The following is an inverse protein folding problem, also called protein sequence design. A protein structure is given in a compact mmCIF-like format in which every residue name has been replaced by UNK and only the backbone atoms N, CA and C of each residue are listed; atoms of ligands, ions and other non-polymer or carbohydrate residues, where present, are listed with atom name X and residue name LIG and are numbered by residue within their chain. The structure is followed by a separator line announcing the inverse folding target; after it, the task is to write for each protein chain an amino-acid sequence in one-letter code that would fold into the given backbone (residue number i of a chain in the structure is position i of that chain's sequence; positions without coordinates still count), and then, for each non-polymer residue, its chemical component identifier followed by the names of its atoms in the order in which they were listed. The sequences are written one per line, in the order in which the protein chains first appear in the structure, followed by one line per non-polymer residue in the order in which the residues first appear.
data_IF_641892777688
#
_entry.id   IF_641892777688
#
_cell.length_a   1.000
_cell.length_b   1.000
_cell.length_c   1.000
_cell.angle_alpha   90.00
_cell.angle_beta   90.00
_cell.angle_gamma   90.00
#
_symmetry.space_group_name_H-M   'P 1'
#
loop_
_entity.id
_entity.type
_entity.pdbx_description
1 polymer ?
#
# COMPACT_ATOMS: atom_id res chain seq x y z
N UNK A 1 20.61 -12.75 5.70
CA UNK A 1 20.01 -13.61 4.76
C UNK A 1 21.03 -13.00 3.19
N UNK A 2 21.38 -13.03 2.14
CA UNK A 2 22.04 -13.18 1.59
C UNK A 2 21.09 -12.26 0.81
N UNK A 3 22.00 -10.95 -0.28
CA UNK A 3 21.25 -9.96 -0.68
C UNK A 3 20.39 -10.53 -1.82
N UNK A 4 20.66 -11.19 -2.32
CA UNK A 4 20.42 -12.08 -3.36
C UNK A 4 18.25 -12.53 -2.94
N UNK A 5 18.86 -13.05 -1.79
CA UNK A 5 17.64 -14.28 -0.83
C UNK A 5 16.46 -13.08 -0.71
N UNK A 6 17.34 -11.60 -0.20
CA UNK A 6 16.08 -10.35 0.13
C UNK A 6 15.29 -10.23 -0.99
N UNK A 7 15.98 -9.73 -2.31
CA UNK A 7 15.34 -9.24 -3.68
C UNK A 7 14.35 -10.30 -3.96
N UNK A 8 14.88 -11.41 -3.82
CA UNK A 8 13.66 -12.94 -4.20
C UNK A 8 12.30 -12.70 -3.81
N UNK A 9 12.95 -12.59 -2.09
CA UNK A 9 11.55 -12.39 -1.03
C UNK A 9 11.07 -11.73 -1.39
N UNK A 10 11.22 -9.96 -1.69
CA UNK A 10 10.57 -8.90 -2.02
C UNK A 10 9.77 -9.05 -3.08
N UNK A 11 10.85 -9.60 -4.16
CA UNK A 11 9.72 -9.47 -5.63
C UNK A 11 8.82 -10.84 -5.40
N UNK A 12 8.79 -12.17 -4.55
CA UNK A 12 8.20 -12.80 -4.67
C UNK A 12 6.64 -12.36 -3.75
N UNK A 13 7.10 -11.76 -2.46
CA UNK A 13 5.76 -11.06 -1.69
C UNK A 13 4.96 -10.29 -2.77
N UNK A 14 5.89 -8.72 -3.12
CA UNK A 14 5.07 -7.90 -3.97
C UNK A 14 4.26 -9.01 -5.53
N UNK A 15 4.66 -9.62 -5.91
CA UNK A 15 3.90 -10.26 -7.05
C UNK A 15 2.50 -10.93 -6.54
N UNK A 16 2.78 -11.72 -5.19
CA UNK A 16 1.80 -12.40 -5.02
C UNK A 16 0.64 -11.33 -4.10
N UNK A 17 1.17 -10.42 -3.44
CA UNK A 17 -0.06 -9.15 -3.08
C UNK A 17 -0.09 -8.61 -4.34
N UNK A 18 0.47 -8.20 -5.19
CA UNK A 18 -0.18 -8.04 -6.55
C UNK A 18 -1.65 -8.65 -7.05
N UNK A 19 -0.82 -10.02 -7.54
CA UNK A 19 -2.25 -10.70 -7.36
C UNK A 19 -3.60 -11.08 -6.74
N UNK A 20 -3.18 -10.75 -5.60
CA UNK A 20 -4.32 -10.70 -4.27
C UNK A 20 -5.20 -9.13 -4.71
N UNK A 21 -4.10 -8.07 -4.91
CA UNK A 21 -4.93 -6.92 -5.29
C UNK A 21 -5.76 -6.85 -6.56
N UNK A 22 -5.13 -7.85 -7.72
CA UNK A 22 -5.70 -7.89 -8.35
C UNK A 22 -7.43 -8.64 -8.61
N UNK A 23 -6.92 -9.64 -8.06
CA UNK A 23 -8.51 -10.71 -7.45
C UNK A 23 -9.85 -9.68 -6.71
N UNK A 24 -9.23 -9.62 -5.34
CA UNK A 24 -9.88 -8.95 -4.70
C UNK A 24 -10.27 -7.32 -4.78
N UNK A 25 -9.60 -6.68 -5.16
CA UNK A 25 -9.67 -5.19 -5.43
C UNK A 25 -8.64 -4.25 -4.28
N UNK A 26 -8.14 -4.92 -3.02
CA UNK A 26 -7.62 -4.59 -1.58
C UNK A 26 -6.76 -5.55 -1.67
N UNK A 27 -5.73 -5.17 -1.03
CA UNK A 27 -4.89 -6.52 0.58
C UNK A 27 -3.46 -6.43 0.18
N UNK A 28 -2.80 -5.57 -0.69
CA UNK A 28 -1.58 -5.28 -1.45
C UNK A 28 -0.61 -5.36 0.22
N UNK A 29 -1.44 -4.33 0.94
CA UNK A 29 -0.66 -4.24 2.61
C UNK A 29 -0.63 -5.14 3.47
N UNK A 30 -2.32 -5.92 3.52
CA UNK A 30 -1.91 -7.29 4.39
C UNK A 30 -1.24 -8.31 4.00
N UNK A 31 -1.05 -8.63 2.86
CA UNK A 31 -0.17 -9.88 2.06
C UNK A 31 1.21 -9.51 2.72
N UNK A 32 1.77 -8.50 1.99
CA UNK A 32 2.84 -7.65 2.09
C UNK A 32 3.45 -7.51 3.71
N UNK A 33 2.32 -7.45 4.21
CA UNK A 33 3.19 -7.45 5.39
C UNK A 33 3.36 -8.48 6.65
N UNK A 34 2.17 -9.55 6.20
CA UNK A 34 2.07 -10.75 6.94
C UNK A 34 3.80 -11.61 6.35
N UNK A 35 3.89 -11.48 5.15
CA UNK A 35 5.60 -12.06 4.85
C UNK A 35 6.83 -11.12 5.52
N UNK A 36 6.77 -10.04 4.61
CA UNK A 36 7.89 -9.08 5.16
C UNK A 36 8.65 -8.82 6.37
N UNK A 37 7.21 -8.80 7.39
CA UNK A 37 7.83 -8.26 8.66
C UNK A 37 8.31 -9.55 9.27
N UNK A 38 8.08 -10.84 8.56
CA UNK A 38 8.58 -12.30 9.36
C UNK A 38 10.59 -12.24 8.68
N UNK A 39 10.52 -11.64 7.82
CA UNK A 39 12.07 -11.21 7.32
C UNK A 39 13.03 -10.02 7.89
N UNK A 40 12.30 -8.85 7.65
CA UNK A 40 12.63 -7.57 7.88
C UNK A 40 12.30 -6.95 9.10
N UNK A 41 11.44 -7.33 9.61
CA UNK A 41 10.56 -6.62 11.12
C UNK A 41 9.81 -5.79 10.30
N UNK A 42 8.93 -5.19 11.13
CA UNK A 42 7.61 -4.41 10.95
C UNK A 42 8.11 -2.97 9.92
N UNK A 43 8.61 -2.20 10.70
CA UNK A 43 9.31 -1.08 10.10
C UNK A 43 9.73 -1.18 8.54
N UNK A 44 10.38 -1.62 8.08
CA UNK A 44 11.22 -1.79 6.96
C UNK A 44 10.09 -2.69 5.88
N UNK A 45 9.45 -3.60 6.43
CA UNK A 45 8.40 -3.74 5.63
C UNK A 45 7.39 -3.09 5.07
N UNK A 46 7.07 -2.00 6.02
CA UNK A 46 6.16 -0.84 5.54
C UNK A 46 6.92 0.19 4.88
N UNK A 47 8.11 0.34 4.80
CA UNK A 47 8.82 1.39 4.17
C UNK A 47 8.92 0.81 2.50
N UNK A 48 8.98 -0.35 2.60
CA UNK A 48 9.07 -1.10 1.41
C UNK A 48 7.81 -1.22 0.69
N UNK A 49 6.71 -0.99 1.50
CA UNK A 49 5.41 -1.01 0.74
C UNK A 49 4.54 0.07 0.34
N UNK A 50 4.96 1.02 1.09
CA UNK A 50 4.40 2.52 1.25
C UNK A 50 4.33 3.15 -0.54
N UNK A 51 5.67 2.98 -1.08
CA UNK A 51 5.73 3.72 -2.14
C UNK A 51 5.03 2.80 -3.23
N UNK A 52 5.24 1.36 -3.98
CA UNK A 52 4.55 1.18 -4.48
C UNK A 52 3.00 0.81 -4.49
N UNK A 53 2.13 1.00 -3.23
CA UNK A 53 0.84 0.73 -2.78
C UNK A 53 0.38 2.62 -3.40
N UNK A 54 1.21 3.39 -2.77
CA UNK A 54 0.78 4.78 -3.10
C UNK A 54 0.62 4.94 -4.74
N UNK A 55 1.78 4.60 -5.46
CA UNK A 55 1.44 4.44 -6.92
C UNK A 55 0.63 3.98 -7.56
N UNK A 56 0.07 2.58 -7.04
CA UNK A 56 -0.58 1.61 -7.40
C UNK A 56 -2.56 2.06 -7.24
N UNK A 57 -2.27 3.03 -6.26
CA UNK A 57 -3.78 3.30 -5.60
C UNK A 57 -3.69 4.99 -6.20
N UNK A 58 -2.97 5.45 -6.50
CA UNK A 58 -3.38 6.85 -7.32
C UNK A 58 -3.21 6.75 -8.56
N UNK A 59 -2.58 5.36 -9.37
CA UNK A 59 -2.80 5.65 -10.80
C UNK A 59 -4.46 5.11 -10.71
N UNK A 60 -4.85 4.06 -9.70
CA UNK A 60 -6.34 3.79 -9.99
C UNK A 60 -7.40 4.41 -9.86
N UNK A 61 -7.02 5.12 -8.67
CA UNK A 61 -7.82 6.37 -8.54
C UNK A 61 -8.07 7.50 -9.85
N UNK A 62 -7.04 7.80 -10.61
CA UNK A 62 -7.10 8.35 -11.84
C UNK A 62 -7.71 7.48 -12.57
N UNK A 63 -7.65 6.30 -13.19
CA UNK A 63 -8.49 5.66 -14.33
C UNK A 63 -9.91 5.71 -13.84
N UNK A 64 -10.41 5.79 -12.81
CA UNK A 64 -11.67 5.80 -12.57
C UNK A 64 -12.96 6.64 -12.82
N UNK A 65 -12.31 7.74 -13.58
CA UNK A 65 -12.93 9.27 -14.32
C UNK A 65 -13.34 9.75 -13.11
N UNK A 66 -14.09 9.10 -12.10
CA UNK A 66 -14.77 10.01 -10.98
C UNK A 66 -14.34 10.34 -9.93
N UNK A 67 -12.83 10.80 -9.83
CA UNK A 67 -11.90 11.22 -9.67
C UNK A 67 -12.09 12.40 -8.36
N UNK A 68 -12.33 13.54 -9.05
CA UNK A 68 -12.98 15.21 -8.80
C UNK A 68 -14.20 14.71 -8.01
N UNK A 69 -15.11 13.81 -8.24
CA UNK A 69 -16.56 13.81 -7.51
C UNK A 69 -16.13 12.97 -6.06
N UNK A 70 -15.75 12.25 -6.30
CA UNK A 70 -15.04 11.38 -5.01
C UNK A 70 -14.19 12.25 -4.06
N UNK A 71 -13.26 12.90 -4.63
CA UNK A 71 -12.75 14.02 -3.56
C UNK A 71 -13.85 15.25 -2.89
N UNK A 72 -14.54 15.61 -3.90
CA UNK A 72 -15.68 16.73 -3.65
C UNK A 72 -17.03 16.03 -2.32
N UNK A 73 -17.16 14.28 -2.78
CA UNK A 73 -18.07 14.04 -1.69
C UNK A 73 -17.44 13.54 0.01
N UNK A 74 -16.10 13.27 -0.29
CA UNK A 74 -15.61 12.71 0.97
C UNK A 74 -14.49 13.94 1.70
N UNK A 75 -14.27 14.91 1.10
CA UNK A 75 -13.28 15.70 1.31
C UNK A 75 -13.28 15.57 3.18
N UNK A 76 -14.35 15.95 4.05
CA UNK A 76 -14.49 16.29 5.31
C UNK A 76 -13.60 15.01 5.68
N UNK A 77 -14.03 13.47 5.07
CA UNK A 77 -13.12 12.67 5.99
C UNK A 77 -11.94 12.71 5.69
N UNK A 78 -11.24 13.26 4.38
CA UNK A 78 -9.78 13.34 3.70
C UNK A 78 -8.94 14.44 5.00
N UNK A 79 -9.56 15.34 4.64
CA UNK A 79 -9.44 16.60 5.56
C UNK A 79 -9.14 16.08 7.19
N UNK A 80 -10.18 15.31 7.77
CA UNK A 80 -10.06 15.01 8.85
C UNK A 80 -9.04 13.45 9.39
N UNK A 81 -8.80 12.83 7.96
CA UNK A 81 -7.92 11.58 7.83
C UNK A 81 -5.92 12.59 8.13
N UNK A 82 -6.29 13.58 7.24
CA UNK A 82 -5.13 14.30 7.31
C UNK A 82 -4.49 15.26 8.87
N UNK A 83 -5.78 15.80 8.78
CA UNK A 83 -5.29 15.88 10.43
C UNK A 83 -5.28 15.20 11.53
N UNK A 84 -6.19 14.48 11.92
CA UNK A 84 -5.89 12.93 12.42
C UNK A 84 -4.28 12.65 12.35
N UNK A 85 -3.48 12.72 11.54
CA UNK A 85 -2.29 11.76 11.37
C UNK A 85 -1.36 12.75 11.68
N UNK A 86 -1.65 13.95 11.55
CA UNK A 86 -0.99 15.60 11.97
C UNK A 86 -0.96 15.60 13.69
N UNK A 87 -2.07 15.16 13.82
CA UNK A 87 -1.97 15.67 15.65
C UNK A 87 -2.13 14.68 16.43
N UNK A 88 -2.12 13.65 15.81
CA UNK A 88 -2.30 11.70 16.38
C UNK A 88 -0.98 11.18 16.68
N UNK A 89 -0.08 11.87 15.69
CA UNK A 89 1.31 11.05 15.51
C UNK A 89 2.22 11.75 16.69
#
# INVERSE_FOLDING_TARGET
METLDSLVLIGLTFLLAGFVKGVIGMGLPTVSLAILTTGFGLIPAMSLMIVPSFITNVWQAGQGGAFRELVRRFWVMIVAVVAGVWFGG
#
